data_IF_731330423797
#
_entry.id   IF_731330423797
#
_cell.length_a   1.000
_cell.length_b   1.000
_cell.length_c   1.000
_cell.angle_alpha   90.00
_cell.angle_beta   90.00
_cell.angle_gamma   90.00
#
_symmetry.space_group_name_H-M   'P 1'
#
loop_
_entity.id
_entity.type
_entity.pdbx_description
1 polymer ?
#
# COMPACT_ATOMS: atom_id res chain seq x y z
N UNK A 1 -12.04 -0.16 23.24
CA UNK A 1 -10.81 0.03 22.28
C UNK A 1 -10.41 -0.04 21.31
N UNK A 2 -9.65 1.11 20.51
CA UNK A 2 -9.30 1.03 18.64
C UNK A 2 -8.45 -0.54 18.55
N UNK A 3 -8.63 -0.50 17.67
CA UNK A 3 -7.62 -1.42 16.66
C UNK A 3 -6.37 -0.81 16.55
N UNK A 4 -5.15 -1.73 16.28
CA UNK A 4 -3.84 -1.28 16.04
C UNK A 4 -4.21 0.07 14.46
N UNK A 5 -4.95 -0.74 13.77
CA UNK A 5 -5.35 -0.08 12.14
C UNK A 5 -6.62 1.52 12.55
N UNK A 6 -7.09 1.68 13.66
CA UNK A 6 -7.36 2.58 14.09
C UNK A 6 -6.83 3.46 14.51
N UNK A 7 -5.57 3.46 15.27
CA UNK A 7 -5.08 4.08 15.45
C UNK A 7 -3.72 4.53 14.74
N UNK A 8 -3.73 3.83 13.83
CA UNK A 8 -2.08 3.86 12.62
C UNK A 8 -3.39 5.29 12.05
N UNK A 9 -4.65 5.29 11.70
CA UNK A 9 -5.75 6.33 10.70
C UNK A 9 -5.58 7.34 11.17
N UNK A 10 -5.64 7.39 12.91
CA UNK A 10 -5.91 8.54 13.81
C UNK A 10 -4.46 9.15 13.36
N UNK A 11 -3.68 8.63 13.69
CA UNK A 11 -2.25 9.10 13.12
C UNK A 11 -2.06 9.80 12.17
N UNK A 12 -2.63 9.48 11.10
CA UNK A 12 -2.45 9.54 9.82
C UNK A 12 -3.53 10.96 9.31
N UNK A 13 -5.03 11.02 10.36
CA UNK A 13 -5.83 12.44 10.32
C UNK A 13 -5.04 13.21 10.99
N UNK A 14 -4.45 13.12 11.78
CA UNK A 14 -3.96 14.11 12.67
C UNK A 14 -1.91 14.88 12.17
N UNK A 15 -2.09 14.22 11.29
CA UNK A 15 -1.12 14.98 9.95
C UNK A 15 0.03 14.25 10.81
N UNK A 16 0.39 12.74 11.72
CA UNK A 16 1.28 12.39 12.31
C UNK A 16 2.17 11.08 11.61
N UNK A 17 2.65 11.59 10.41
CA UNK A 17 2.57 10.62 9.19
C UNK A 17 3.65 9.09 9.60
N UNK A 18 5.00 9.90 10.31
CA UNK A 18 5.92 8.31 11.04
C UNK A 18 5.09 7.62 12.39
N UNK A 19 3.80 8.66 13.19
CA UNK A 19 3.32 7.68 13.26
C UNK A 19 2.98 6.81 13.23
N UNK A 20 1.48 7.15 11.92
CA UNK A 20 0.70 5.99 10.94
C UNK A 20 2.00 5.06 10.67
N UNK A 21 3.41 5.20 9.88
CA UNK A 21 4.32 4.73 9.37
C UNK A 21 4.63 3.85 10.52
N UNK A 22 4.98 3.78 11.86
CA UNK A 22 5.43 3.08 12.68
C UNK A 22 4.50 1.67 13.40
N UNK A 23 3.38 2.80 13.15
CA UNK A 23 1.93 1.41 13.45
C UNK A 23 1.23 0.79 12.64
N UNK A 24 1.55 0.99 11.57
CA UNK A 24 1.50 -0.06 10.49
C UNK A 24 2.41 -0.95 10.54
N UNK A 25 3.75 -0.96 10.76
CA UNK A 25 5.31 -1.37 10.26
C UNK A 25 4.95 -2.59 12.16
N UNK A 26 4.30 -2.11 12.99
CA UNK A 26 4.32 -2.39 14.03
C UNK A 26 3.34 -3.94 14.10
N UNK A 27 2.27 -3.69 13.52
CA UNK A 27 1.42 -4.71 13.31
C UNK A 27 1.71 -6.06 13.14
N UNK A 28 1.89 -6.86 14.40
CA UNK A 28 2.03 -8.26 14.71
C UNK A 28 1.20 -9.22 14.29
N UNK A 29 1.32 -10.24 13.72
CA UNK A 29 0.45 -10.69 13.42
C UNK A 29 -0.34 -11.67 14.72
N UNK A 30 -1.28 -11.77 14.82
CA UNK A 30 -2.11 -12.35 16.12
C UNK A 30 -1.38 -14.28 16.31
N UNK A 31 -0.91 -14.25 17.01
CA UNK A 31 -0.32 -15.74 17.00
C UNK A 31 1.01 -15.97 16.91
N UNK A 32 2.51 -15.42 17.53
CA UNK A 32 3.46 -15.31 16.99
C UNK A 32 3.61 -16.90 17.70
N UNK A 33 4.44 -17.69 16.83
CA UNK A 33 4.92 -18.67 16.67
C UNK A 33 4.60 -19.69 15.71
N UNK A 34 3.48 -19.67 15.10
CA UNK A 34 2.61 -20.25 13.80
C UNK A 34 3.57 -20.01 12.45
N UNK A 35 4.00 -20.75 12.01
CA UNK A 35 4.52 -20.94 10.27
C UNK A 35 3.66 -19.87 9.16
N UNK A 36 2.41 -20.27 9.38
CA UNK A 36 1.60 -19.68 8.40
C UNK A 36 1.45 -18.06 9.28
N UNK A 37 1.35 -17.79 10.05
CA UNK A 37 1.17 -15.88 10.58
C UNK A 37 2.32 -15.25 9.97
N UNK A 38 3.72 -16.35 10.04
CA UNK A 38 4.66 -15.69 9.45
C UNK A 38 4.76 -15.51 8.19
N UNK A 39 4.31 -16.53 7.21
CA UNK A 39 4.25 -16.23 6.04
C UNK A 39 3.09 -15.46 5.17
N UNK A 40 2.32 -15.11 6.30
CA UNK A 40 1.17 -14.32 5.90
C UNK A 40 1.68 -12.71 6.04
N UNK A 41 2.02 -12.65 7.13
CA UNK A 41 3.34 -11.59 7.77
C UNK A 41 4.50 -11.00 6.01
N UNK A 42 5.13 -11.93 5.94
CA UNK A 42 6.05 -11.70 4.38
C UNK A 42 5.21 -11.54 3.61
N UNK A 43 4.05 -12.15 2.84
CA UNK A 43 3.54 -11.51 1.91
C UNK A 43 2.95 -10.35 1.94
N UNK A 44 2.21 -10.01 3.47
CA UNK A 44 1.62 -8.37 3.62
C UNK A 44 2.66 -7.61 2.98
N UNK A 45 3.79 -7.47 4.03
CA UNK A 45 5.11 -6.47 3.52
C UNK A 45 5.25 -6.80 1.97
N UNK A 46 5.52 -7.71 0.90
CA UNK A 46 6.19 -8.38 -0.03
C UNK A 46 5.00 -7.84 -1.81
N UNK A 47 3.36 -7.57 -0.67
CA UNK A 47 2.64 -6.95 -1.47
C UNK A 47 2.71 -5.58 -1.05
N UNK A 48 2.76 -4.53 -0.08
CA UNK A 48 2.77 -3.57 0.45
C UNK A 48 3.97 -2.95 -1.01
N UNK A 49 5.28 -3.59 -0.39
CA UNK A 49 6.72 -2.69 -1.04
C UNK A 49 6.09 -2.96 -2.88
N UNK A 50 5.74 -3.84 -3.36
CA UNK A 50 5.30 -3.96 -4.88
C UNK A 50 4.22 -2.72 -5.07
N UNK A 51 3.53 -2.45 -4.31
CA UNK A 51 2.46 -1.52 -4.02
C UNK A 51 3.15 -0.50 -3.89
N UNK A 52 3.94 0.26 -3.00
CA UNK A 52 4.56 1.09 -3.30
C UNK A 52 5.57 1.58 -4.50
N UNK A 53 6.14 0.51 -4.80
CA UNK A 53 7.67 0.65 -6.11
C UNK A 53 6.04 0.90 -7.54
N UNK A 54 5.06 0.01 -7.46
CA UNK A 54 4.23 0.07 -8.88
C UNK A 54 3.40 1.60 -9.07
N UNK A 55 3.35 2.43 -7.40
CA UNK A 55 2.36 3.57 -7.75
C UNK A 55 3.74 4.59 -7.78
N UNK A 56 4.66 4.30 -7.34
CA UNK A 56 5.94 5.51 -7.64
C UNK A 56 6.11 6.36 -6.27
N UNK A 57 5.40 5.64 -5.22
CA UNK A 57 5.77 6.77 -4.09
C UNK A 57 7.08 6.66 -3.68
N UNK A 58 8.18 5.93 -4.03
CA UNK A 58 9.66 6.08 -3.49
C UNK A 58 9.83 7.54 -4.32
N UNK A 59 9.58 7.82 -5.40
CA UNK A 59 10.35 8.85 -6.35
C UNK A 59 9.15 10.77 -5.85
N UNK A 60 7.88 10.70 -4.63
CA UNK A 60 7.24 11.32 -4.52
C UNK A 60 8.04 12.02 -3.76
N UNK A 61 7.76 13.46 -3.64
CA UNK A 61 8.33 14.69 -2.88
C UNK A 61 7.38 15.14 -2.70
N UNK A 62 5.92 15.11 -2.80
CA UNK A 62 5.39 16.10 -2.15
C UNK A 62 4.44 15.63 -0.46
N UNK A 63 5.10 14.53 -0.37
CA UNK A 63 4.55 14.37 0.98
C UNK A 63 5.59 14.50 2.44
N UNK A 64 5.37 15.24 3.05
CA UNK A 64 5.75 15.57 4.36
C UNK A 64 5.09 15.31 5.83
N UNK A 65 5.70 15.18 7.11
CA UNK A 65 4.89 15.64 8.28
C UNK A 65 3.46 16.75 8.04
N UNK A 66 2.69 16.84 8.90
CA UNK A 66 1.80 17.30 9.30
C UNK A 66 1.07 18.16 7.62
N UNK A 67 1.05 17.09 6.72
CA UNK A 67 0.31 17.14 5.94
C UNK A 67 -1.31 17.34 6.05
N UNK A 68 -2.06 17.63 5.56
CA UNK A 68 -3.51 17.70 6.18
C UNK A 68 -4.23 16.77 5.29
N UNK A 69 -5.81 16.23 5.91
CA UNK A 69 -6.54 15.59 4.92
C UNK A 69 -6.77 16.17 3.69
N UNK A 70 -6.63 17.26 3.84
CA UNK A 70 -6.93 17.72 2.32
C UNK A 70 -5.84 18.45 1.13
N UNK A 71 -4.37 18.50 2.10
CA UNK A 71 -3.15 18.06 1.16
C UNK A 71 -3.38 16.61 0.46
N UNK A 72 -3.89 15.69 0.97
CA UNK A 72 -3.91 14.64 0.79
C UNK A 72 -5.45 14.20 -0.41
N UNK A 73 -6.23 14.99 -0.76
CA UNK A 73 -7.16 14.86 -1.40
C UNK A 73 -7.09 15.22 -2.55
N UNK A 74 -6.02 16.45 -2.73
CA UNK A 74 -5.36 17.34 -3.44
C UNK A 74 -4.08 16.11 -4.51
N UNK A 75 -3.75 15.26 -3.88
CA UNK A 75 -2.76 14.49 -3.93
C UNK A 75 -3.28 13.42 -5.13
N UNK A 76 -4.55 12.93 -4.54
CA UNK A 76 -5.78 12.16 -4.81
C UNK A 76 -6.05 12.69 -6.59
N UNK A 77 -6.20 13.62 -6.32
CA UNK A 77 -7.14 14.16 -7.26
C UNK A 77 -6.03 14.47 -8.46
N UNK A 78 -4.90 15.18 -8.64
CA UNK A 78 -3.94 15.09 -9.56
C UNK A 78 -3.60 13.29 -9.84
N UNK A 79 -3.48 12.39 -8.89
CA UNK A 79 -3.04 10.77 -9.48
C UNK A 79 -4.35 10.26 -10.37
N UNK A 80 -5.52 10.13 -9.64
CA UNK A 80 -6.35 9.99 -10.41
C UNK A 80 -7.91 10.53 -11.09
N UNK A 81 -7.94 12.07 -10.89
CA UNK A 81 -9.17 12.57 -11.17
C UNK A 81 -10.07 12.84 -9.79
N UNK A 82 -10.58 14.18 -9.42
CA UNK A 82 -11.56 13.59 -8.56
C UNK A 82 -13.04 12.75 -8.21
N UNK A 83 -13.13 13.05 -9.33
CA UNK A 83 -14.75 11.68 -9.86
C UNK A 83 -14.14 10.76 -9.72
N UNK A 84 -12.90 9.99 -10.14
CA UNK A 84 -12.64 8.77 -10.01
C UNK A 84 -12.72 8.16 -8.80
N UNK A 85 -11.36 8.86 -8.17
CA UNK A 85 -11.47 8.29 -6.28
C UNK A 85 -12.36 8.61 -5.96
N UNK A 86 -13.22 9.62 -5.73
CA UNK A 86 -14.34 10.14 -4.59
C UNK A 86 -15.56 9.25 -4.76
N UNK A 87 -15.50 8.84 -6.13
CA UNK A 87 -16.70 7.68 -6.88
C UNK A 87 -16.56 6.38 -6.15
N UNK A 88 -15.51 6.08 -5.61
CA UNK A 88 -15.39 4.37 -5.46
C UNK A 88 -15.92 3.56 -4.49
N UNK A 89 -16.69 2.92 -4.98
CA UNK A 89 -17.60 2.04 -4.34
C UNK A 89 -17.44 0.74 -4.29
N UNK A 90 -18.25 -0.18 -3.03
CA UNK A 90 -17.90 -1.43 -3.67
C UNK A 90 -17.31 -2.74 -4.38
N UNK A 91 -18.62 -1.61 -5.73
CA UNK A 91 -18.82 -2.47 -6.73
C UNK A 91 -17.02 -2.12 -7.45
N UNK A 92 -16.84 -1.35 -7.36
CA UNK A 92 -15.13 -0.72 -7.73
C UNK A 92 -14.18 -2.36 -7.03
N UNK A 93 -14.40 -2.38 -5.90
CA UNK A 93 -13.66 -3.35 -5.32
C UNK A 93 -13.82 -4.73 -5.98
N UNK A 94 -15.23 -4.99 -5.55
CA UNK A 94 -15.90 -6.28 -5.89
C UNK A 94 -15.22 -6.33 -7.82
N UNK A 95 -15.11 -5.73 -8.34
CA UNK A 95 -14.32 -5.30 -9.94
C UNK A 95 -13.42 -6.03 -9.81
N UNK A 96 -12.56 -5.22 -9.08
CA UNK A 96 -11.37 -5.38 -8.66
C UNK A 96 -10.35 -6.29 -8.44
N UNK A 97 -11.29 -6.87 -7.60
CA UNK A 97 -11.16 -8.37 -6.87
C UNK A 97 -10.87 -9.18 -8.15
N UNK A 98 -12.18 -9.03 -9.06
CA UNK A 98 -12.56 -10.34 -10.17
C UNK A 98 -11.50 -9.86 -11.13
N UNK A 99 -10.97 -8.55 -11.78
CA UNK A 99 -9.97 -8.57 -12.51
C UNK A 99 -8.54 -8.79 -12.27
N UNK A 100 -8.37 -8.48 -10.87
CA UNK A 100 -7.05 -9.19 -10.70
C UNK A 100 -6.76 -10.84 -10.55
N UNK A 101 -7.98 -11.64 -10.26
CA UNK A 101 -7.95 -13.10 -10.50
C UNK A 101 -7.79 -13.56 -12.51
N UNK A 102 -8.39 -12.49 -13.41
CA UNK A 102 -8.19 -12.85 -14.39
C UNK A 102 -7.18 -12.41 -15.23
N UNK A 103 -6.49 -10.98 -15.23
CA UNK A 103 -5.68 -10.57 -16.04
C UNK A 103 -4.12 -10.82 -15.15
N UNK A 104 -4.19 -11.55 -14.10
CA UNK A 104 -2.77 -12.16 -13.30
C UNK A 104 -1.98 -10.66 -12.11
N UNK A 105 -2.53 -9.86 -12.45
CA UNK A 105 -2.25 -8.56 -11.95
C UNK A 105 -2.24 -8.68 -10.20
N UNK A 106 -2.96 -9.79 -9.46
CA UNK A 106 -2.77 -10.17 -8.12
C UNK A 106 -2.45 -11.93 -7.91
N UNK A 107 -1.46 -12.35 -8.00
CA UNK A 107 -1.01 -13.84 -8.27
C UNK A 107 -0.85 -14.10 -7.20
N UNK A 108 -1.44 -14.58 -5.82
CA UNK A 108 -0.93 -16.08 -4.66
C UNK A 108 -0.70 -17.30 -5.19
N UNK A 109 0.29 -17.39 -5.58
CA UNK A 109 1.32 -18.70 -5.53
C UNK A 109 1.59 -19.84 -4.15
N UNK A 110 0.65 -20.21 -3.73
CA UNK A 110 1.02 -20.81 -2.37
C UNK A 110 1.84 -22.38 -2.39
N UNK A 111 2.30 -22.16 -3.58
CA UNK A 111 3.19 -23.66 -4.22
C UNK A 111 3.90 -22.88 -5.04
N UNK A 112 5.28 -22.52 -4.55
CA UNK A 112 6.22 -21.99 -5.26
C UNK A 112 7.20 -22.83 -5.66
N UNK A 113 7.79 -22.94 -6.26
CA UNK A 113 9.60 -23.41 -6.42
C UNK A 113 10.44 -23.57 -5.27
N UNK A 114 10.53 -22.58 -4.53
CA UNK A 114 11.09 -22.52 -3.22
C UNK A 114 10.51 -22.96 -2.19
N UNK A 115 9.55 -23.27 -2.07
CA UNK A 115 8.13 -24.01 -1.23
C UNK A 115 8.27 -22.48 0.01
N UNK A 116 8.55 -21.59 -0.77
CA UNK A 116 7.38 -20.21 -0.03
C UNK A 116 6.41 -19.77 -0.90
N UNK A 117 5.16 -19.24 -0.45
CA UNK A 117 4.54 -19.08 -0.69
C UNK A 117 5.04 -17.20 -1.52
N UNK A 118 4.19 -16.92 -2.29
CA UNK A 118 4.40 -15.37 -3.06
C UNK A 118 3.44 -14.79 -3.20
N UNK A 119 3.42 -13.31 -3.97
CA UNK A 119 2.36 -12.50 -4.14
C UNK A 119 2.65 -11.62 -4.83
N UNK A 120 2.33 -11.36 -5.82
CA UNK A 120 2.61 -10.53 -7.16
C UNK A 120 1.64 -9.40 -7.12
N UNK A 121 1.86 -8.34 -7.18
CA UNK A 121 0.70 -6.98 -7.16
C UNK A 121 1.61 -6.20 -8.44
N UNK A 122 0.57 -6.18 -9.70
CA UNK A 122 1.10 -4.97 -10.63
C UNK A 122 0.47 -4.03 -10.41
N UNK A 123 0.89 -3.08 -11.50
CA UNK A 123 0.34 -1.80 -11.46
C UNK A 123 -0.96 -1.87 -11.45
N UNK A 124 -1.71 -2.44 -12.42
CA UNK A 124 -3.23 -1.81 -12.39
C UNK A 124 -3.84 -2.50 -10.77
N UNK A 125 -3.45 -3.44 -9.94
CA UNK A 125 -4.22 -3.74 -8.87
C UNK A 125 -3.25 -2.35 -7.79
N UNK A 126 -2.38 -2.16 -8.19
CA UNK A 126 -1.69 -1.06 -7.20
C UNK A 126 -2.15 0.18 -7.46
N UNK A 127 -2.88 0.40 -8.34
CA UNK A 127 -3.98 2.03 -8.74
C UNK A 127 -5.01 1.83 -8.15
N UNK A 128 -5.74 0.22 -8.40
CA UNK A 128 -7.08 0.31 -7.70
C UNK A 128 -6.65 0.34 -5.75
N UNK A 129 -5.82 -0.33 -5.32
CA UNK A 129 -5.45 -0.25 -4.01
C UNK A 129 -5.06 1.30 -3.41
N UNK A 130 -4.19 2.36 -4.42
CA UNK A 130 -3.94 3.07 -4.43
C UNK A 130 -5.37 4.40 -4.12
N UNK A 131 -6.70 4.29 -4.94
CA UNK A 131 -7.53 4.53 -5.29
C UNK A 131 -8.52 4.51 -4.15
N UNK A 132 -8.52 3.08 -3.53
CA UNK A 132 -8.82 2.61 -2.21
C UNK A 132 -8.74 3.98 -0.96
N UNK A 133 -7.04 3.66 -0.84
CA UNK A 133 -5.91 4.72 -0.41
C UNK A 133 -6.96 6.20 -0.37
N UNK A 134 -7.01 6.69 -1.44
CA UNK A 134 -7.64 8.28 -1.34
C UNK A 134 -9.05 8.19 -1.13
N UNK A 135 -9.76 7.19 -1.38
CA UNK A 135 -11.53 6.97 -0.91
C UNK A 135 -11.35 7.08 0.54
N UNK A 136 -10.69 6.01 1.40
CA UNK A 136 -10.65 6.41 2.62
C UNK A 136 -9.58 7.18 3.53
N UNK A 137 -9.30 8.45 2.87
CA UNK A 137 -8.29 9.56 3.12
C UNK A 137 -7.01 9.46 3.81
N UNK A 138 -6.39 7.87 3.28
CA UNK A 138 -4.77 7.42 3.62
C UNK A 138 -3.67 7.99 3.04
N UNK A 139 -4.04 8.15 1.35
CA UNK A 139 -3.37 7.91 0.24
C UNK A 139 -1.48 8.58 0.97
N UNK A 140 -1.58 9.74 1.38
CA UNK A 140 -0.99 10.85 1.40
C UNK A 140 0.03 9.63 2.43
N UNK A 141 -0.30 9.24 3.77
CA UNK A 141 0.04 8.27 4.67
C UNK A 141 0.75 7.19 4.23
N UNK A 142 0.36 6.52 3.34
CA UNK A 142 0.84 5.50 2.64
C UNK A 142 2.23 6.06 1.93
N UNK A 143 2.18 7.18 0.83
CA UNK A 143 3.09 7.60 0.81
C UNK A 143 4.54 7.72 1.11
N UNK A 144 4.29 8.18 2.39
CA UNK A 144 5.18 8.64 3.67
C UNK A 144 5.70 7.48 4.31
N UNK A 145 4.84 5.98 4.51
CA UNK A 145 5.13 4.87 5.08
C UNK A 145 6.13 4.24 4.02
N UNK A 146 5.45 4.11 2.60
CA UNK A 146 6.67 3.91 1.60
C UNK A 146 7.81 4.46 1.80
N UNK A 147 8.07 5.71 1.85
CA UNK A 147 9.07 6.32 1.54
C UNK A 147 10.57 6.12 2.94
N UNK A 148 9.41 5.95 3.90
CA UNK A 148 9.79 5.66 5.17
C UNK A 148 10.29 4.10 5.74
N UNK A 149 9.67 3.40 4.60
CA UNK A 149 9.93 1.68 5.61
C UNK A 149 10.53 0.74 4.09
N UNK A 150 9.76 1.03 2.59
CA UNK A 150 10.17 0.15 1.81
C UNK A 150 11.00 1.04 0.69
N UNK A 151 11.07 2.03 0.68
CA UNK A 151 12.85 2.73 -0.49
C UNK A 151 13.71 3.12 0.09
N UNK A 152 13.76 2.96 1.19
CA UNK A 152 15.56 3.11 2.16
C UNK A 152 15.92 1.59 2.00
N UNK A 153 15.06 0.77 1.96
CA UNK A 153 15.46 -0.99 2.56
C UNK A 153 16.25 -1.61 1.34
N UNK A 154 17.11 -1.88 1.28
CA UNK A 154 18.14 -2.24 0.17
C UNK A 154 17.41 -3.65 -0.76
N UNK A 155 17.03 -4.30 0.24
CA UNK A 155 16.12 -5.74 0.09
C UNK A 155 14.97 -5.84 -0.97
N UNK A 156 14.45 -4.21 -0.68
CA UNK A 156 13.38 -4.12 -1.14
C UNK A 156 13.30 -3.12 -2.37
N UNK A 157 14.30 -2.35 -2.19
CA UNK A 157 14.92 -1.44 -2.99
C UNK A 157 15.67 -2.57 -4.74
N UNK A 158 16.67 -3.36 -4.49
CA UNK A 158 16.98 -3.90 -5.04
C UNK A 158 15.67 -5.04 -5.99
N UNK A 159 14.93 -5.91 -5.03
CA UNK A 159 13.41 -6.19 -5.41
C UNK A 159 13.07 -5.56 -6.36
N UNK A 160 12.82 -4.37 -5.66
CA UNK A 160 11.31 -3.64 -6.57
C UNK A 160 11.75 -2.33 -7.80
N UNK A 161 12.86 -2.02 -7.31
CA UNK A 161 13.08 -0.02 -7.78
C UNK A 161 12.61 -0.06 -9.59
N UNK A 162 13.05 -1.42 -9.97
CA UNK A 162 12.61 -1.23 -11.67
C UNK A 162 11.15 -1.70 -12.12
N UNK A 163 10.18 -1.30 -10.97
CA UNK A 163 9.21 -1.29 -10.82
C UNK A 163 8.35 0.31 -11.15
N UNK A 164 9.39 1.20 -10.74
CA UNK A 164 8.39 2.72 -10.47
C UNK A 164 8.31 2.91 -12.10
N UNK A 165 7.51 3.95 -11.81
CA UNK A 165 6.84 4.21 -13.45
C UNK A 165 7.98 5.38 -14.12
N UNK A 166 8.08 5.07 -15.19
CA UNK A 166 9.31 5.80 -15.94
C UNK A 166 8.72 7.24 -16.22
N UNK A 167 9.44 8.10 -15.76
CA UNK A 167 8.97 9.72 -16.16
C UNK A 167 8.44 9.86 -17.44
N UNK A 168 7.17 10.34 -17.53
CA UNK A 168 6.61 11.12 -18.92
C UNK A 168 7.91 11.72 -19.64
#
# INVERSE_FOLDING_TARGET
CGTQEQYAMMACAAGNLSGYAQLKMLEKPRGEGNLLHRTIHELHHDMLAQYCFNMGHCADERVGEGMTLAQGEEMCDQEFGHQTWASFTEQDMEMARFLSGVDGTLKLNMLSPKGLASVKLGRPSAKVIGKMSCAEGHYHCDVYMCKANYCKDESYWKKYHHRLPKQP
#
